data_IF_251499674075
#
_entry.id   IF_251499674075
#
_cell.length_a   1.000
_cell.length_b   1.000
_cell.length_c   1.000
_cell.angle_alpha   90.00
_cell.angle_beta   90.00
_cell.angle_gamma   90.00
#
_symmetry.space_group_name_H-M   'P 1'
#
loop_
_entity.id
_entity.type
_entity.pdbx_description
1 polymer ?
#
# COMPACT_ATOMS: atom_id res chain seq x y z
N UNK A 1 28.78 -18.23 -18.62
CA UNK A 1 27.59 -18.18 -17.17
C UNK A 1 26.65 -17.07 -17.51
N UNK A 2 25.57 -17.25 -16.85
CA UNK A 2 24.11 -16.64 -17.88
C UNK A 2 23.07 -16.76 -16.53
N UNK A 3 23.86 -17.05 -15.51
CA UNK A 3 22.82 -17.20 -15.23
C UNK A 3 22.21 -15.93 -13.85
N UNK A 4 23.22 -15.16 -13.95
CA UNK A 4 23.37 -14.17 -13.04
C UNK A 4 22.49 -12.87 -13.36
N UNK A 5 21.81 -12.88 -14.82
CA UNK A 5 20.69 -12.07 -15.39
C UNK A 5 19.79 -12.49 -15.47
N UNK A 6 19.22 -13.52 -15.44
CA UNK A 6 17.57 -13.94 -15.09
C UNK A 6 17.64 -13.94 -13.79
N UNK A 7 18.13 -13.98 -12.75
CA UNK A 7 17.91 -13.71 -11.05
C UNK A 7 17.47 -12.29 -11.33
N UNK A 8 18.46 -11.53 -11.32
CA UNK A 8 18.19 -9.79 -11.39
C UNK A 8 16.91 -9.57 -12.15
N UNK A 9 16.25 -10.09 -13.09
CA UNK A 9 15.02 -10.38 -14.07
C UNK A 9 13.79 -10.76 -13.15
N UNK A 10 14.47 -11.97 -12.38
CA UNK A 10 12.94 -12.41 -11.53
C UNK A 10 13.08 -11.14 -10.30
N UNK A 11 13.59 -10.79 -10.14
CA UNK A 11 13.39 -10.22 -8.45
C UNK A 11 12.89 -8.83 -9.21
N UNK A 12 13.21 -8.04 -10.28
CA UNK A 12 12.24 -7.10 -10.50
C UNK A 12 10.71 -7.31 -11.16
N UNK A 13 10.84 -8.64 -11.19
CA UNK A 13 9.50 -8.44 -11.93
C UNK A 13 8.39 -8.93 -10.16
N UNK A 14 9.31 -9.80 -9.46
CA UNK A 14 8.36 -10.25 -8.46
C UNK A 14 8.56 -8.55 -7.51
N UNK A 15 9.55 -7.63 -7.54
CA UNK A 15 9.52 -6.33 -7.19
C UNK A 15 7.96 -5.50 -7.57
N UNK A 16 8.05 -5.82 -8.72
CA UNK A 16 7.12 -5.14 -9.44
C UNK A 16 5.53 -5.94 -9.19
N UNK A 17 5.20 -7.41 -8.75
CA UNK A 17 4.17 -7.68 -8.58
C UNK A 17 3.97 -7.46 -7.17
N UNK A 18 4.95 -7.51 -6.10
CA UNK A 18 5.04 -6.95 -4.34
C UNK A 18 4.27 -6.02 -5.02
N UNK A 19 4.99 -4.38 -5.17
CA UNK A 19 4.29 -3.22 -5.06
C UNK A 19 3.13 -3.45 -5.69
N UNK A 20 2.27 -4.41 -6.70
CA UNK A 20 0.99 -3.68 -6.99
C UNK A 20 0.63 -4.76 -6.23
N UNK A 21 0.79 -5.43 -5.76
CA UNK A 21 0.09 -6.20 -4.27
C UNK A 21 -0.76 -5.36 -3.43
N UNK A 22 0.70 -4.71 -2.97
CA UNK A 22 0.43 -3.94 -1.95
C UNK A 22 0.10 -2.49 -2.37
N UNK A 23 -0.25 -1.99 -3.10
CA UNK A 23 -0.92 -1.06 -3.91
C UNK A 23 -2.96 -1.24 -3.71
N UNK A 24 -3.00 -2.37 -4.43
CA UNK A 24 -4.09 -3.07 -4.04
C UNK A 24 -4.45 -3.17 -3.06
N UNK A 25 -3.99 -3.19 -1.65
CA UNK A 25 -4.36 -3.59 0.04
C UNK A 25 -4.37 -2.11 0.46
N UNK A 26 -3.33 -1.49 -0.20
CA UNK A 26 -3.72 0.41 0.37
C UNK A 26 -4.38 1.13 0.02
N UNK A 27 -5.13 0.71 -1.26
CA UNK A 27 -6.49 1.01 -1.69
C UNK A 27 -7.66 0.29 -0.98
N UNK A 28 -7.74 -0.61 -0.80
CA UNK A 28 -8.93 -1.38 0.03
C UNK A 28 -9.10 -0.85 1.51
N UNK A 29 -7.69 -0.53 2.01
CA UNK A 29 -7.66 0.44 3.08
C UNK A 29 -8.09 1.24 3.43
N UNK A 30 -8.11 2.36 1.84
CA UNK A 30 -8.16 3.89 1.70
C UNK A 30 -9.98 3.88 1.61
N UNK A 31 -10.65 2.91 1.27
CA UNK A 31 -11.91 2.74 1.28
C UNK A 31 -12.90 2.42 2.10
N UNK A 32 -12.00 1.53 2.90
CA UNK A 32 -12.70 1.42 4.42
C UNK A 32 -12.77 2.27 5.39
N UNK A 33 -11.83 3.18 5.20
CA UNK A 33 -11.88 4.31 6.19
C UNK A 33 -12.83 4.99 6.52
N UNK A 34 -13.46 5.17 7.43
CA UNK A 34 -14.93 5.44 8.03
C UNK A 34 -14.85 7.03 7.83
N UNK A 35 -14.50 7.67 7.09
CA UNK A 35 -14.49 9.27 6.41
C UNK A 35 -16.01 10.05 6.66
N UNK A 36 -16.64 10.82 7.64
CA UNK A 36 -17.49 11.46 7.28
C UNK A 36 -17.59 11.98 6.76
N UNK A 37 -16.81 12.49 5.48
CA UNK A 37 -17.20 13.02 4.27
C UNK A 37 -16.41 12.49 3.02
N UNK A 38 -17.33 12.24 2.11
CA UNK A 38 -16.48 11.98 0.45
C UNK A 38 -15.18 12.74 0.17
N UNK A 39 -14.07 11.96 0.88
CA UNK A 39 -12.29 12.89 0.37
C UNK A 39 -12.17 12.01 -0.85
N UNK A 40 -11.26 13.18 -1.93
CA UNK A 40 -10.49 12.74 -2.60
C UNK A 40 -9.53 11.77 -2.36
N UNK A 41 -8.98 10.64 -2.72
CA UNK A 41 -7.50 9.71 -2.95
C UNK A 41 -6.46 10.17 -2.28
N UNK A 42 -6.52 11.66 -2.46
CA UNK A 42 -4.90 12.47 -2.15
C UNK A 42 -5.14 13.24 -0.66
N UNK A 43 -6.47 13.42 -0.37
CA UNK A 43 -6.82 13.99 0.92
C UNK A 43 -6.44 12.86 1.80
N UNK A 44 -7.03 11.74 1.43
CA UNK A 44 -7.17 10.84 2.85
C UNK A 44 -5.85 10.08 2.77
N UNK A 45 -4.99 10.21 1.59
CA UNK A 45 -3.78 9.66 2.28
C UNK A 45 -3.04 10.77 3.07
N UNK A 46 -3.49 11.54 2.84
CA UNK A 46 -2.66 13.19 3.13
C UNK A 46 -3.34 12.91 4.92
N UNK A 47 -4.20 12.83 5.44
CA UNK A 47 -5.12 12.46 6.19
C UNK A 47 -4.31 11.65 7.12
N UNK A 48 -4.15 10.19 6.84
CA UNK A 48 -4.09 9.31 7.50
C UNK A 48 -2.80 9.27 7.25
N UNK A 49 -1.78 10.21 6.55
CA UNK A 49 0.26 10.64 6.86
C UNK A 49 0.09 11.23 8.27
N UNK A 50 -0.82 12.16 8.11
CA UNK A 50 -0.64 12.89 9.92
C UNK A 50 -0.67 12.36 10.90
N UNK A 51 -1.45 11.02 11.27
CA UNK A 51 -1.67 10.32 12.45
C UNK A 51 -1.76 8.73 12.14
N UNK A 52 -0.62 8.41 11.25
CA UNK A 52 -0.65 7.03 10.82
C UNK A 52 -1.18 5.81 12.06
N UNK A 53 -0.52 6.15 12.98
CA UNK A 53 -0.73 5.20 14.31
C UNK A 53 -2.39 4.87 14.78
N UNK A 54 -2.80 6.16 14.55
CA UNK A 54 -4.24 6.33 15.01
C UNK A 54 -5.20 4.98 13.75
N UNK A 55 -5.10 4.95 12.16
CA UNK A 55 -5.25 4.61 11.52
C UNK A 55 -5.01 3.24 11.52
N UNK A 56 -3.69 2.61 11.85
CA UNK A 56 -3.63 1.15 12.05
C UNK A 56 -4.20 0.54 13.11
N UNK A 57 -4.53 1.37 13.76
CA UNK A 57 -5.16 0.46 14.96
C UNK A 57 -6.57 -0.09 14.56
N UNK A 58 -6.93 0.86 14.18
CA UNK A 58 -8.00 0.72 13.25
C UNK A 58 -8.76 -0.68 12.16
N UNK A 59 -7.57 -1.09 12.05
CA UNK A 59 -7.13 -2.64 10.86
C UNK A 59 -6.69 -3.28 11.79
N UNK A 60 -5.68 -3.38 12.43
CA UNK A 60 -5.08 -4.39 12.93
C UNK A 60 -4.88 -4.83 14.58
N UNK A 61 -5.40 -4.11 15.00
CA UNK A 61 -6.17 -4.28 16.39
C UNK A 61 -4.61 -4.62 17.58
N UNK A 62 -3.82 -3.37 17.20
CA UNK A 62 -2.47 -3.37 17.48
C UNK A 62 -2.37 -2.40 18.46
#
# INVERSE_FOLDING_TARGET
MTFREDASRTLNKNVARNLNILRKLAISILEELPFRKKFSRRIKRYIISLDVRRYLKLFFDI
#
